data_IF_045510426904
#
_entry.id   IF_045510426904
#
_cell.length_a   1.000
_cell.length_b   1.000
_cell.length_c   1.000
_cell.angle_alpha   90.00
_cell.angle_beta   90.00
_cell.angle_gamma   90.00
#
_symmetry.space_group_name_H-M   'P 1'
#
loop_
_entity.id
_entity.type
_entity.pdbx_description
1 polymer ?
#
# COMPACT_ATOMS: atom_id res chain seq x y z
N UNK A 1 84.60 -37.84 -53.07
CA UNK A 1 84.45 -36.81 -51.69
C UNK A 1 82.84 -35.68 -51.61
N UNK A 2 82.25 -36.98 -50.70
CA UNK A 2 80.88 -36.45 -49.90
C UNK A 2 81.00 -34.71 -48.72
N UNK A 3 80.92 -33.89 -49.44
CA UNK A 3 80.71 -33.07 -48.39
C UNK A 3 79.59 -32.95 -47.61
N UNK A 4 79.62 -33.43 -46.07
CA UNK A 4 78.88 -33.13 -44.97
C UNK A 4 78.23 -31.58 -44.84
N UNK A 5 77.45 -31.41 -45.54
CA UNK A 5 76.68 -29.55 -44.89
C UNK A 5 75.90 -29.95 -43.59
N UNK A 6 76.96 -29.23 -42.74
CA UNK A 6 76.31 -29.63 -40.83
C UNK A 6 75.18 -28.54 -40.99
N UNK A 7 74.01 -29.00 -40.73
CA UNK A 7 72.70 -27.97 -40.85
C UNK A 7 72.29 -27.91 -38.87
N UNK A 8 73.52 -27.31 -39.06
CA UNK A 8 73.04 -26.34 -37.25
C UNK A 8 72.46 -25.15 -37.47
N UNK A 9 71.11 -24.81 -36.85
CA UNK A 9 71.13 -23.44 -36.70
C UNK A 9 69.48 -23.09 -36.85
N UNK A 10 68.46 -24.01 -35.41
CA UNK A 10 67.03 -22.91 -35.21
C UNK A 10 66.79 -23.90 -34.04
N UNK A 11 67.15 -23.13 -32.97
CA UNK A 11 66.74 -23.84 -31.49
C UNK A 11 65.79 -22.94 -30.80
N UNK A 12 66.13 -21.44 -30.99
CA UNK A 12 65.86 -20.00 -30.67
C UNK A 12 65.08 -19.41 -30.37
N UNK A 13 64.17 -19.57 -31.68
CA UNK A 13 62.82 -19.14 -32.10
C UNK A 13 61.94 -19.63 -31.31
N UNK A 14 61.37 -20.77 -30.63
CA UNK A 14 60.64 -21.46 -29.96
C UNK A 14 60.29 -20.85 -28.41
N UNK A 15 61.64 -20.24 -27.45
CA UNK A 15 60.94 -19.73 -26.99
C UNK A 15 60.74 -18.56 -26.56
N UNK A 16 60.80 -17.48 -27.47
CA UNK A 16 60.47 -16.25 -27.96
C UNK A 16 59.05 -16.64 -27.89
N UNK A 17 58.37 -17.52 -29.28
CA UNK A 17 57.00 -17.60 -29.61
C UNK A 17 56.26 -18.32 -28.34
N UNK A 18 56.46 -19.01 -27.44
CA UNK A 18 55.88 -19.06 -26.52
C UNK A 18 56.10 -18.18 -24.76
N UNK A 19 56.99 -17.05 -25.31
CA UNK A 19 57.02 -15.83 -24.00
C UNK A 19 55.94 -14.68 -24.42
N UNK A 20 55.55 -14.76 -25.78
CA UNK A 20 54.51 -13.83 -26.79
C UNK A 20 53.43 -14.16 -26.32
N UNK A 21 53.35 -15.45 -26.27
CA UNK A 21 51.31 -15.79 -25.89
C UNK A 21 51.18 -16.18 -24.68
N UNK A 22 52.14 -15.94 -23.54
CA UNK A 22 51.50 -15.74 -22.37
C UNK A 22 51.12 -13.74 -22.36
N UNK A 23 51.82 -13.24 -22.72
CA UNK A 23 51.76 -11.82 -22.78
C UNK A 23 50.53 -11.29 -23.13
N UNK A 24 49.95 -12.22 -24.46
CA UNK A 24 48.86 -12.31 -25.04
C UNK A 24 47.46 -12.58 -24.43
N UNK A 25 47.72 -13.62 -23.34
CA UNK A 25 46.39 -14.10 -22.83
C UNK A 25 46.92 -12.96 -21.61
N UNK A 26 47.71 -12.34 -21.09
CA UNK A 26 47.36 -11.59 -19.69
C UNK A 26 46.70 -10.39 -20.28
N UNK A 27 46.91 -9.72 -21.21
CA UNK A 27 46.29 -8.61 -21.89
C UNK A 27 44.80 -9.09 -22.25
N UNK A 28 44.79 -10.05 -22.71
CA UNK A 28 43.07 -10.38 -22.90
C UNK A 28 42.50 -10.76 -21.72
N UNK A 29 43.18 -11.10 -20.82
CA UNK A 29 42.53 -11.54 -19.11
C UNK A 29 42.65 -9.85 -18.49
N UNK A 30 43.51 -8.84 -18.92
CA UNK A 30 43.00 -7.63 -18.49
C UNK A 30 41.97 -6.78 -19.02
N UNK A 31 41.74 -6.90 -20.16
CA UNK A 31 40.85 -6.26 -21.19
C UNK A 31 39.40 -7.04 -20.70
N UNK A 32 39.52 -8.65 -20.89
CA UNK A 32 37.66 -8.90 -19.56
C UNK A 32 37.80 -8.18 -18.26
N UNK A 33 39.04 -8.18 -18.01
CA UNK A 33 38.55 -7.98 -16.49
C UNK A 33 38.03 -6.61 -16.51
N UNK A 34 38.27 -5.65 -16.97
CA UNK A 34 37.74 -4.15 -17.20
C UNK A 34 36.71 -4.09 -18.38
N UNK A 35 36.36 -4.81 -19.03
CA UNK A 35 34.70 -5.33 -19.40
C UNK A 35 33.82 -5.52 -18.61
N UNK A 36 34.11 -6.22 -17.93
CA UNK A 36 33.24 -6.88 -17.00
C UNK A 36 32.72 -5.64 -15.40
N UNK A 37 34.00 -5.44 -15.32
CA UNK A 37 33.99 -4.24 -14.42
C UNK A 37 33.20 -3.18 -14.89
N UNK A 38 32.89 -2.68 -16.30
CA UNK A 38 32.24 -1.75 -16.74
C UNK A 38 30.81 -1.89 -16.68
N UNK A 39 30.67 -3.20 -17.03
CA UNK A 39 29.06 -3.79 -17.18
C UNK A 39 28.40 -3.88 -15.86
N UNK A 40 29.13 -4.67 -14.74
CA UNK A 40 28.76 -4.28 -13.17
C UNK A 40 28.64 -3.50 -12.65
N UNK A 41 29.54 -2.06 -13.08
CA UNK A 41 29.31 -0.62 -12.44
C UNK A 41 28.19 0.21 -13.06
N UNK A 42 27.62 -0.44 -14.75
CA UNK A 42 26.74 -0.03 -15.09
C UNK A 42 25.54 -0.04 -14.44
N UNK A 43 25.20 -1.56 -14.80
CA UNK A 43 23.77 -2.25 -14.20
C UNK A 43 23.50 -2.04 -12.52
N UNK A 44 24.78 -1.79 -11.73
CA UNK A 44 24.37 -1.42 -10.11
C UNK A 44 23.91 0.11 -10.45
N UNK A 45 24.63 1.32 -10.95
CA UNK A 45 24.18 2.62 -11.16
C UNK A 45 22.79 2.36 -11.68
N UNK A 46 22.75 1.93 -12.73
CA UNK A 46 21.24 1.51 -13.19
C UNK A 46 19.89 0.93 -12.41
N UNK A 47 20.29 0.06 -11.20
CA UNK A 47 19.76 0.02 -10.18
C UNK A 47 19.64 0.24 -9.29
N UNK A 48 20.99 1.54 -8.90
CA UNK A 48 20.33 2.34 -7.76
C UNK A 48 19.45 3.58 -7.98
N UNK A 49 19.70 3.82 -9.66
CA UNK A 49 18.80 5.19 -10.00
C UNK A 49 17.49 4.36 -9.97
N UNK A 50 17.18 3.47 -10.31
CA UNK A 50 15.56 3.24 -10.42
C UNK A 50 14.97 2.36 -8.81
N UNK A 51 16.03 2.34 -7.84
CA UNK A 51 15.13 2.01 -6.58
C UNK A 51 15.03 3.77 -6.38
N UNK A 52 15.89 4.82 -6.59
CA UNK A 52 16.02 6.27 -6.00
C UNK A 52 14.92 6.99 -6.86
N UNK A 53 14.40 5.97 -7.85
CA UNK A 53 12.74 6.87 -8.72
C UNK A 53 11.51 6.10 -7.81
N UNK A 54 11.49 4.68 -7.27
CA UNK A 54 10.88 4.47 -6.72
C UNK A 54 10.15 4.45 -5.46
N UNK A 55 11.18 4.80 -4.65
CA UNK A 55 11.50 5.35 -3.25
C UNK A 55 11.15 6.97 -3.31
N UNK A 56 11.37 8.08 -4.54
CA UNK A 56 10.73 9.00 -4.55
C UNK A 56 9.21 9.07 -4.54
N UNK A 57 9.06 8.07 -5.74
CA UNK A 57 7.44 7.69 -5.93
C UNK A 57 6.64 7.52 -5.06
N UNK A 58 6.88 6.36 -3.91
CA UNK A 58 6.64 6.41 -2.99
C UNK A 58 6.20 7.18 -1.84
N UNK A 59 7.29 8.06 -1.47
CA UNK A 59 7.21 9.01 -0.33
C UNK A 59 5.99 10.38 -1.40
N UNK A 60 5.87 10.57 -2.49
CA UNK A 60 4.88 11.54 -3.62
C UNK A 60 3.50 10.63 -2.53
N UNK A 61 3.14 9.79 -3.03
CA UNK A 61 2.04 8.59 -2.51
C UNK A 61 1.86 8.73 -1.55
N UNK A 62 2.63 8.83 -0.40
CA UNK A 62 2.21 8.56 0.95
C UNK A 62 1.96 10.18 1.31
N UNK A 63 2.86 11.11 0.38
CA UNK A 63 2.63 12.60 1.14
C UNK A 63 0.59 12.57 0.36
N UNK A 64 0.81 12.53 -0.55
CA UNK A 64 -0.83 12.59 -1.23
C UNK A 64 -1.72 11.81 -0.51
N UNK A 65 -1.64 10.12 -0.21
CA UNK A 65 -2.39 10.03 0.77
C UNK A 65 -2.53 10.50 2.31
N UNK A 66 -1.86 11.06 2.83
CA UNK A 66 -1.97 11.40 4.09
C UNK A 66 -2.73 13.23 3.79
N UNK A 67 -2.18 14.01 2.48
CA UNK A 67 -3.30 15.08 2.47
C UNK A 67 -4.44 14.98 2.36
N UNK A 68 -5.05 13.55 1.31
CA UNK A 68 -6.61 13.31 1.36
C UNK A 68 -6.92 12.57 2.64
N UNK A 69 -5.98 11.78 3.46
CA UNK A 69 -6.77 12.02 4.81
C UNK A 69 -7.24 12.40 5.35
N UNK A 70 -6.24 13.47 5.95
CA UNK A 70 -6.31 14.96 6.50
C UNK A 70 -7.76 15.71 5.65
N UNK A 71 -8.31 15.94 4.35
CA UNK A 71 -9.12 16.40 3.98
C UNK A 71 -10.26 15.51 3.79
N UNK A 72 -10.03 14.09 4.21
CA UNK A 72 -11.68 13.19 4.44
C UNK A 72 -11.77 13.43 5.65
N UNK A 73 -10.53 13.41 6.56
CA UNK A 73 -11.09 13.89 8.58
C UNK A 73 -11.60 15.34 8.48
N UNK A 74 -11.33 16.38 7.86
CA UNK A 74 -11.85 17.25 7.99
C UNK A 74 -13.38 17.02 7.91
N UNK A 75 -13.54 16.46 6.41
CA UNK A 75 -15.01 16.59 5.86
C UNK A 75 -16.18 15.29 6.55
N UNK A 76 -15.31 14.50 7.79
CA UNK A 76 -16.33 13.77 8.34
C UNK A 76 -16.47 14.29 9.63
N UNK A 77 -16.07 15.60 10.29
CA UNK A 77 -16.43 16.41 11.06
C UNK A 77 -18.35 16.65 11.17
N UNK A 78 -18.36 16.34 12.33
CA UNK A 78 -20.00 16.35 12.97
C UNK A 78 -20.62 18.13 12.06
N UNK A 79 -20.17 19.20 12.26
CA UNK A 79 -20.07 20.40 12.24
C UNK A 79 -19.89 20.12 10.53
N UNK A 80 -19.30 19.77 9.78
CA UNK A 80 -18.86 19.97 8.28
C UNK A 80 -20.45 19.17 8.02
N UNK A 81 -20.67 17.88 8.69
CA UNK A 81 -21.50 17.28 8.22
C UNK A 81 -23.07 17.76 8.24
N UNK A 82 -23.16 18.26 9.34
CA UNK A 82 -24.47 19.49 9.68
C UNK A 82 -24.46 20.32 8.69
N UNK A 83 -23.55 21.30 7.85
CA UNK A 83 -23.54 22.79 7.00
C UNK A 83 -23.65 21.85 6.06
N UNK A 84 -23.59 20.48 5.21
CA UNK A 84 -23.28 19.70 3.86
C UNK A 84 -25.02 19.86 4.07
N UNK A 85 -25.63 18.97 5.31
CA UNK A 85 -27.13 18.68 5.45
C UNK A 85 -28.01 19.89 5.14
N UNK A 86 -27.85 20.85 5.97
CA UNK A 86 -27.96 22.35 5.49
C UNK A 86 -28.44 22.75 4.34
N UNK A 87 -26.87 22.93 3.47
CA UNK A 87 -26.87 23.17 2.18
C UNK A 87 -27.88 22.64 1.44
N UNK A 88 -27.96 21.21 1.47
CA UNK A 88 -29.14 20.29 1.28
C UNK A 88 -30.57 20.86 1.12
N UNK A 89 -30.74 21.01 2.20
CA UNK A 89 -32.20 21.90 2.78
C UNK A 89 -32.49 20.26 3.86
N UNK A 90 -31.58 20.12 4.05
CA UNK A 90 -32.31 18.28 4.87
C UNK A 90 -31.88 18.89 6.65
N UNK A 91 -32.92 18.58 7.04
CA UNK A 91 -33.02 18.76 8.65
C UNK A 91 -33.28 17.77 9.60
N UNK A 92 -31.78 17.48 8.96
CA UNK A 92 -31.20 16.22 10.03
C UNK A 92 -30.50 16.61 10.91
N UNK A 93 -30.14 15.89 11.84
CA UNK A 93 -28.98 16.38 13.05
C UNK A 93 -28.27 14.53 12.67
N UNK A 94 -26.71 14.76 13.52
CA UNK A 94 -26.40 13.23 13.56
C UNK A 94 -27.19 12.69 14.89
N UNK A 95 -27.16 11.31 15.03
CA UNK A 95 -27.79 10.28 15.41
C UNK A 95 -27.02 10.65 17.15
N UNK A 96 -28.18 10.65 18.10
CA UNK A 96 -27.52 11.18 19.73
C UNK A 96 -26.99 9.02 20.22
N UNK A 97 -25.64 9.30 20.50
CA UNK A 97 -25.32 7.71 21.01
C UNK A 97 -26.20 7.07 21.92
N UNK A 98 -27.31 7.52 22.31
CA UNK A 98 -28.81 6.64 22.99
C UNK A 98 -29.48 5.92 21.69
N UNK A 99 -29.58 6.44 20.37
CA UNK A 99 -30.24 6.23 19.25
C UNK A 99 -29.18 5.09 18.08
N UNK A 100 -28.03 5.11 18.72
CA UNK A 100 -26.77 4.02 17.85
C UNK A 100 -27.17 2.82 18.27
N UNK A 101 -27.51 2.07 17.59
CA UNK A 101 -27.72 0.60 17.86
C UNK A 101 -26.67 -0.35 16.95
N UNK A 102 -25.57 -0.59 18.09
CA UNK A 102 -24.18 -1.72 17.30
C UNK A 102 -24.97 -3.28 16.90
N UNK A 103 -25.17 -3.82 15.88
CA UNK A 103 -25.01 -5.11 15.33
C UNK A 103 -24.13 -5.83 15.47
N UNK A 104 -24.26 -6.98 15.70
CA UNK A 104 -23.69 -8.07 15.63
C UNK A 104 -23.43 -8.87 13.98
N UNK A 105 -22.42 -9.53 14.06
CA UNK A 105 -22.68 -10.23 12.66
C UNK A 105 -23.65 -11.27 12.09
N UNK A 106 -24.31 -11.43 13.19
CA UNK A 106 -25.95 -12.15 12.90
C UNK A 106 -27.06 -11.35 12.95
N UNK A 107 -26.71 -10.26 12.94
CA UNK A 107 -28.01 -8.90 13.06
C UNK A 107 -28.39 -9.03 13.90
N UNK A 108 -28.02 -8.83 14.95
CA UNK A 108 -28.59 -9.21 16.22
C UNK A 108 -28.10 -7.87 17.32
N UNK A 109 -28.60 -7.15 17.94
CA UNK A 109 -28.30 -5.73 18.53
C UNK A 109 -27.56 -6.51 19.59
N UNK A 110 -25.73 -5.90 20.01
CA UNK A 110 -25.22 -6.36 21.01
C UNK A 110 -26.07 -6.14 22.31
N UNK A 111 -26.21 -6.86 23.64
CA UNK A 111 -26.50 -6.78 24.72
C UNK A 111 -26.06 -5.81 25.72
N UNK A 112 -26.75 -5.63 26.66
CA UNK A 112 -26.59 -4.10 27.34
C UNK A 112 -26.46 -2.62 27.03
N UNK A 113 -26.76 -2.58 25.67
CA UNK A 113 -27.08 -1.13 25.14
C UNK A 113 -27.87 -0.93 25.37
N UNK A 114 -27.90 0.50 25.82
CA UNK A 114 -29.12 1.84 26.20
C UNK A 114 -29.91 2.02 25.42
N UNK A 115 -29.72 1.88 23.82
CA UNK A 115 -30.14 2.25 23.12
C UNK A 115 -31.36 0.92 22.77
N UNK A 116 -31.20 0.24 22.97
CA UNK A 116 -32.02 -0.87 22.98
C UNK A 116 -32.99 -1.36 24.04
N UNK A 117 -32.37 -1.11 25.49
CA UNK A 117 -33.06 -0.98 26.83
C UNK A 117 -34.28 -0.10 26.29
N UNK A 118 -33.73 1.18 26.30
CA UNK A 118 -35.15 2.12 25.75
C UNK A 118 -36.05 1.77 24.53
N UNK A 119 -35.62 1.75 23.50
CA UNK A 119 -36.51 0.96 22.10
C UNK A 119 -37.30 -0.03 22.61
N UNK A 120 -37.00 -0.84 23.40
CA UNK A 120 -38.01 -1.76 24.32
C UNK A 120 -38.61 -1.37 25.26
N UNK A 121 -38.46 -0.69 26.04
CA UNK A 121 -39.24 0.16 26.91
C UNK A 121 -40.69 1.13 26.32
N UNK A 122 -40.12 1.95 25.40
CA UNK A 122 -41.28 2.77 24.36
C UNK A 122 -42.19 1.51 23.47
N UNK A 123 -41.77 0.74 22.99
CA UNK A 123 -42.18 -0.09 22.56
C UNK A 123 -43.25 -1.28 23.25
N UNK A 124 -42.93 -1.10 24.99
CA UNK A 124 -43.92 -1.64 26.23
C UNK A 124 -45.04 -0.63 26.16
N UNK A 125 -44.28 0.78 26.66
CA UNK A 125 -45.45 1.64 26.78
C UNK A 125 -46.10 1.85 25.89
N UNK A 126 -46.44 1.83 24.23
CA UNK A 126 -47.01 1.94 23.04
C UNK A 126 -47.59 0.92 23.35
N UNK A 127 -47.54 0.00 23.25
CA UNK A 127 -48.88 -1.71 23.70
C UNK A 127 -49.74 -0.75 24.90
N UNK A 128 -49.32 -0.70 25.78
CA UNK A 128 -50.36 -0.09 27.09
C UNK A 128 -51.30 0.50 27.07
N UNK A 129 -50.89 2.30 25.95
CA UNK A 129 -51.27 2.91 25.91
C UNK A 129 -52.60 2.73 25.18
N UNK A 130 -52.37 1.31 23.79
CA UNK A 130 -53.18 1.17 22.83
C UNK A 130 -54.53 0.00 23.36
N UNK A 131 -54.43 -0.45 24.61
CA UNK A 131 -55.19 -1.52 25.24
C UNK A 131 -55.84 -0.31 26.32
N UNK A 132 -56.36 0.59 26.79
CA UNK A 132 -57.14 1.50 27.40
C UNK A 132 -58.92 1.51 26.80
N UNK A 133 -59.49 -0.05 27.17
CA UNK A 133 -60.98 0.36 26.62
C UNK A 133 -61.23 2.01 26.49
N UNK A 134 -61.76 2.68 25.48
CA UNK A 134 -62.61 3.94 25.01
C UNK A 134 -63.77 3.64 26.25
N UNK A 135 -64.13 4.19 27.47
CA UNK A 135 -65.12 3.83 28.40
C UNK A 135 -66.31 4.46 27.59
N UNK A 136 -67.11 4.09 27.08
CA UNK A 136 -68.27 4.67 25.91
C UNK A 136 -69.34 5.09 27.14
N UNK A 137 -69.25 6.26 27.01
CA UNK A 137 -70.01 7.38 27.18
C UNK A 137 -71.87 7.11 27.90
N UNK A 138 -72.17 6.12 28.43
CA UNK A 138 -73.93 5.82 27.98
C UNK A 138 -74.50 6.93 28.31
N UNK A 139 -74.76 7.80 27.22
CA UNK A 139 -76.02 9.00 27.85
C UNK A 139 -77.07 8.60 27.87
N UNK A 140 -77.61 8.60 29.01
CA UNK A 140 -79.06 8.77 29.60
C UNK A 140 -79.65 10.05 29.74
N UNK A 141 -80.63 10.04 28.63
CA UNK A 141 -81.96 11.04 28.23
C UNK A 141 -82.56 10.10 27.14
#
# INVERSE_FOLDING_TARGET
MKARRNKKVSKKQSVVAASTGHIAIILMALFCVVILNILATSSTNHLMKTIGEHERTLARLENDCRREETRWEEMKTPEKIDDALKRHGLQMSPPRPEQIVHMTAQGKPYPGQISVARAKKRAAMNIASVSIPRRTHKSRR
#
